data_IF_390702807838
#
_entry.id   IF_390702807838
#
_cell.length_a   1.000
_cell.length_b   1.000
_cell.length_c   1.000
_cell.angle_alpha   90.00
_cell.angle_beta   90.00
_cell.angle_gamma   90.00
#
_symmetry.space_group_name_H-M   'P 1'
#
loop_
_entity.id
_entity.type
_entity.pdbx_description
1 polymer ?
#
# COMPACT_ATOMS: atom_id res chain seq x y z
N UNK A 1 25.83 -4.68 -0.97
CA UNK A 1 24.53 -5.52 -1.36
C UNK A 1 24.31 -5.91 0.23
N UNK A 2 23.15 -4.51 1.11
CA UNK A 2 23.08 -4.64 2.28
C UNK A 2 22.29 -5.53 2.37
N UNK A 3 22.10 -6.87 3.00
CA UNK A 3 21.51 -8.07 3.48
C UNK A 3 20.28 -7.47 4.32
N UNK A 4 19.12 -7.64 3.75
CA UNK A 4 17.85 -6.87 5.09
C UNK A 4 18.76 -8.12 6.47
N UNK A 5 18.20 -7.18 7.70
CA UNK A 5 18.89 -7.62 8.82
C UNK A 5 18.23 -8.36 9.71
N UNK A 6 17.03 -8.70 9.36
CA UNK A 6 15.85 -9.61 9.80
C UNK A 6 15.50 -10.77 9.42
N UNK A 7 14.58 -11.48 9.85
CA UNK A 7 13.74 -12.64 9.54
C UNK A 7 12.92 -12.33 8.27
N UNK A 8 12.98 -13.13 7.02
CA UNK A 8 12.55 -12.91 6.10
C UNK A 8 11.65 -14.33 5.96
N UNK A 9 10.25 -14.58 5.74
CA UNK A 9 9.57 -15.78 5.86
C UNK A 9 9.03 -15.26 4.01
N UNK A 10 8.93 -16.97 3.72
CA UNK A 10 7.74 -16.79 2.72
C UNK A 10 6.55 -16.64 2.94
N UNK A 11 6.19 -15.60 1.63
CA UNK A 11 4.55 -14.84 1.88
C UNK A 11 3.70 -16.48 1.94
N UNK A 12 4.17 -17.54 0.70
CA UNK A 12 3.28 -18.69 0.56
C UNK A 12 3.13 -19.40 1.75
N UNK A 13 3.96 -19.44 2.69
CA UNK A 13 3.93 -20.33 3.91
C UNK A 13 3.52 -19.43 4.82
N UNK A 14 3.71 -17.50 4.65
CA UNK A 14 3.17 -16.73 5.93
C UNK A 14 1.35 -17.13 6.71
N UNK A 15 0.76 -16.74 7.57
CA UNK A 15 -0.37 -17.30 8.35
C UNK A 15 -0.52 -15.31 8.33
N UNK A 16 -1.65 -15.34 7.69
CA UNK A 16 -2.57 -14.01 7.80
C UNK A 16 -2.88 -13.40 9.34
N UNK A 17 -3.40 -14.51 10.10
CA UNK A 17 -3.81 -14.60 11.69
C UNK A 17 -2.98 -14.07 12.12
N UNK A 18 -1.37 -14.54 12.30
CA UNK A 18 -0.36 -13.56 13.16
C UNK A 18 0.32 -12.50 12.78
N UNK A 19 -0.57 -11.54 12.13
CA UNK A 19 -0.61 -10.58 11.86
C UNK A 19 -1.21 -9.35 12.52
N UNK A 20 -0.44 -7.98 13.18
CA UNK A 20 -2.04 -6.97 13.21
C UNK A 20 -2.11 -6.10 12.61
N UNK A 21 -1.21 -6.07 11.84
CA UNK A 21 -1.54 -4.87 10.51
C UNK A 21 -0.70 -5.51 9.09
N UNK A 22 -0.81 -5.11 8.07
CA UNK A 22 0.10 -5.18 7.04
C UNK A 22 0.62 -4.45 6.10
N UNK A 23 1.67 -3.48 5.81
CA UNK A 23 2.48 -2.44 5.59
C UNK A 23 2.90 -3.00 3.92
N UNK A 24 2.58 -2.45 2.87
CA UNK A 24 3.21 -2.26 1.61
C UNK A 24 4.47 -1.38 0.96
N UNK A 25 5.37 -1.22 1.65
CA UNK A 25 6.29 -0.46 1.16
C UNK A 25 6.26 0.30 -0.33
N UNK A 26 6.55 1.81 -0.82
CA UNK A 26 6.67 1.93 -1.91
C UNK A 26 7.93 1.09 -2.97
N UNK A 27 8.54 1.76 -3.63
CA UNK A 27 9.73 1.36 -4.88
C UNK A 27 9.16 0.69 -6.05
N UNK A 28 9.90 1.37 -6.90
CA UNK A 28 9.32 0.58 -8.39
C UNK A 28 9.67 -0.82 -8.48
N UNK A 29 10.56 -1.32 -7.21
CA UNK A 29 10.72 -3.08 -7.64
C UNK A 29 9.88 -3.77 -6.90
N UNK A 30 8.42 -3.23 -6.27
CA UNK A 30 7.41 -3.65 -6.08
C UNK A 30 6.23 -4.00 -7.11
N UNK A 31 5.88 -3.21 -7.93
CA UNK A 31 5.40 -3.59 -9.17
C UNK A 31 5.75 -4.45 -10.27
N UNK A 32 7.43 -4.35 -10.11
CA UNK A 32 7.83 -5.17 -11.01
C UNK A 32 7.93 -6.62 -10.37
N UNK A 33 7.88 -6.70 -9.06
CA UNK A 33 8.07 -8.12 -8.61
C UNK A 33 7.09 -8.73 -7.76
N UNK A 34 5.87 -7.89 -7.71
CA UNK A 34 4.55 -8.42 -7.10
C UNK A 34 3.65 -8.16 -7.85
N UNK A 35 3.62 -7.88 -9.58
CA UNK A 35 2.28 -8.13 -10.30
C UNK A 35 2.84 -7.94 -11.46
N UNK A 36 1.92 -8.26 -12.51
CA UNK A 36 2.52 -8.08 -13.93
C UNK A 36 2.66 -6.47 -14.42
N UNK A 37 2.38 -5.69 -13.64
CA UNK A 37 2.47 -4.44 -14.44
C UNK A 37 2.84 -3.86 -15.39
N UNK A 38 4.38 -4.32 -15.39
CA UNK A 38 5.11 -3.71 -16.37
C UNK A 38 4.91 -4.54 -17.88
N UNK A 39 3.78 -5.41 -17.66
CA UNK A 39 3.54 -5.95 -19.12
C UNK A 39 1.92 -6.08 -19.01
N UNK A 40 1.34 -5.17 -18.60
CA UNK A 40 -0.31 -5.62 -18.17
C UNK A 40 -0.76 -4.02 -17.88
N UNK A 41 0.05 -3.36 -17.78
CA UNK A 41 -0.52 -1.71 -17.58
C UNK A 41 -1.55 -1.40 -16.43
N UNK A 42 -2.60 -1.42 -16.93
CA UNK A 42 -4.03 -1.06 -16.32
C UNK A 42 -4.67 -2.29 -16.20
N UNK A 43 -4.57 -3.52 -16.80
CA UNK A 43 -5.02 -4.70 -16.17
C UNK A 43 -4.06 -5.87 -15.84
N UNK A 44 -3.53 -5.26 -14.99
CA UNK A 44 -2.33 -6.04 -14.37
C UNK A 44 -2.50 -6.40 -13.11
N UNK A 45 -2.26 -7.99 -12.95
CA UNK A 45 -2.50 -8.83 -11.67
C UNK A 45 -1.48 -8.66 -10.72
N UNK A 46 -1.86 -8.74 -9.07
CA UNK A 46 -1.09 -8.37 -8.30
C UNK A 46 -0.72 -10.15 -8.38
N UNK A 47 0.58 -10.26 -7.59
CA UNK A 47 1.23 -12.04 -6.93
C UNK A 47 0.01 -12.03 -6.24
N UNK A 48 -0.75 -13.65 -6.68
CA UNK A 48 -1.57 -14.40 -6.33
C UNK A 48 -1.18 -14.62 -4.61
N UNK A 49 -0.19 -14.96 -4.04
CA UNK A 49 0.13 -14.95 -2.47
C UNK A 49 -0.30 -13.62 -2.19
N UNK A 50 0.28 -12.19 -2.22
CA UNK A 50 0.20 -11.01 -1.79
C UNK A 50 -1.15 -10.95 -1.92
N UNK A 51 -1.78 -10.76 -2.78
CA UNK A 51 -3.56 -10.31 -3.30
C UNK A 51 -3.96 -11.21 -2.05
N UNK A 52 -4.13 -12.50 -1.90
CA UNK A 52 -4.57 -13.70 -0.88
C UNK A 52 -4.54 -12.73 0.47
N UNK A 53 -3.11 -12.68 1.04
CA UNK A 53 -3.04 -11.56 2.03
C UNK A 53 -3.53 -10.80 2.53
N UNK A 54 -3.06 -9.62 1.46
CA UNK A 54 -4.50 -8.45 1.41
C UNK A 54 -5.51 -8.77 1.68
N UNK A 55 -5.79 -9.55 1.14
CA UNK A 55 -7.48 -10.01 0.92
C UNK A 55 -7.90 -10.22 2.53
N UNK A 56 -7.12 -11.39 2.48
CA UNK A 56 -7.43 -12.35 3.88
C UNK A 56 -7.53 -11.15 5.41
N UNK A 57 -6.38 -10.38 5.34
CA UNK A 57 -6.10 -9.19 6.14
C UNK A 57 -7.38 -8.31 6.24
N UNK A 58 -7.30 -7.69 4.83
CA UNK A 58 -8.79 -7.03 4.94
C UNK A 58 -10.43 -7.35 5.52
N UNK A 59 -10.74 -8.70 5.43
CA UNK A 59 -11.85 -9.39 5.46
C UNK A 59 -11.36 -9.59 7.22
N UNK A 60 -10.19 -10.01 7.88
CA UNK A 60 -9.83 -10.20 9.21
C UNK A 60 -9.83 -8.10 9.78
N UNK A 61 -9.94 -7.90 9.12
CA UNK A 61 -10.38 -6.57 9.82
C UNK A 61 -9.17 -5.43 10.33
N UNK A 62 -7.82 -6.00 9.70
CA UNK A 62 -6.43 -5.52 10.20
C UNK A 62 -5.99 -4.27 9.66
N UNK A 63 -5.79 -3.49 9.88
CA UNK A 63 -5.27 -2.47 9.43
C UNK A 63 -4.00 -2.17 8.58
N UNK A 64 -4.49 -2.13 7.16
CA UNK A 64 -3.61 -1.98 5.57
C UNK A 64 -2.79 -0.62 5.72
N UNK A 65 -1.56 -0.67 5.44
CA UNK A 65 -1.21 0.40 5.19
C UNK A 65 -0.20 0.71 3.84
N UNK A 66 -0.39 1.34 2.78
CA UNK A 66 0.59 1.08 1.42
C UNK A 66 1.07 2.93 1.38
N UNK A 67 2.40 3.14 0.48
CA UNK A 67 3.20 4.42 0.45
C UNK A 67 3.98 3.92 -1.22
N UNK A 68 3.13 5.55 -1.88
CA UNK A 68 3.80 5.52 -3.34
C UNK A 68 3.43 4.52 -4.29
N UNK A 69 4.17 3.73 -4.76
CA UNK A 69 4.04 2.16 -5.71
C UNK A 69 3.04 0.60 -4.77
N UNK A 70 3.00 1.34 -3.92
CA UNK A 70 2.55 0.13 -2.90
C UNK A 70 1.09 0.34 -3.12
N UNK A 71 0.80 1.46 -3.42
CA UNK A 71 -0.61 1.82 -3.25
C UNK A 71 -1.33 1.16 -4.44
N UNK A 72 -0.76 0.92 -5.66
CA UNK A 72 -1.04 0.59 -6.64
C UNK A 72 -1.40 -0.96 -6.68
N UNK A 73 -0.71 -2.02 -5.45
CA UNK A 73 -0.99 -3.07 -5.23
C UNK A 73 -2.12 -3.23 -4.13
N UNK A 74 -2.21 -2.43 -3.41
CA UNK A 74 -2.95 -2.79 -2.28
C UNK A 74 -4.35 -2.42 -2.93
N UNK A 75 -4.34 -1.32 -4.01
CA UNK A 75 -5.61 -0.84 -4.84
C UNK A 75 -6.22 -1.74 -5.51
N UNK A 76 -5.47 -2.51 -6.46
CA UNK A 76 -5.51 -4.08 -7.01
C UNK A 76 -5.85 -4.61 -6.52
N UNK A 77 -5.45 -5.08 -5.11
CA UNK A 77 -6.03 -6.18 -4.80
C UNK A 77 -7.08 -6.14 -3.69
N UNK A 78 -7.65 -4.92 -3.84
CA UNK A 78 -9.06 -4.78 -2.75
C UNK A 78 -9.98 -3.86 -3.79
N UNK A 79 -10.06 -4.34 -5.48
CA UNK A 79 -10.58 -3.88 -6.26
C UNK A 79 -11.77 -4.93 -6.31
N UNK A 80 -13.04 -4.38 -6.41
CA UNK A 80 -13.91 -5.14 -5.88
C UNK A 80 -14.14 -6.17 -4.89
N UNK A 81 -13.38 -5.88 -3.70
CA UNK A 81 -13.26 -6.31 -2.44
C UNK A 81 -13.71 -5.64 -1.35
N UNK A 82 -13.05 -4.02 -1.67
CA UNK A 82 -13.36 -3.10 -0.82
C UNK A 82 -14.87 -2.17 -1.49
N UNK A 83 -16.10 -1.86 -0.58
CA UNK A 83 -16.76 -0.94 -0.68
C UNK A 83 -16.50 0.59 -0.68
N UNK A 84 -16.30 1.27 -1.64
CA UNK A 84 -15.98 2.77 -1.42
C UNK A 84 -14.48 2.90 -0.93
N UNK A 85 -13.47 2.30 -1.11
CA UNK A 85 -11.71 2.32 -1.08
C UNK A 85 -11.72 3.97 -1.27
N UNK A 86 -10.95 4.84 -0.23
CA UNK A 86 -10.47 5.93 -0.68
C UNK A 86 -9.04 5.82 0.00
N UNK A 87 -8.34 6.22 -1.20
CA UNK A 87 -6.89 6.12 -1.03
C UNK A 87 -5.76 7.35 -1.49
N UNK A 88 -4.56 7.78 -1.66
CA UNK A 88 -3.99 8.69 -2.33
C UNK A 88 -2.88 7.72 -3.26
N UNK A 89 -2.71 8.13 -3.84
CA UNK A 89 -1.34 7.70 -4.83
C UNK A 89 -0.50 9.06 -5.07
N UNK A 90 -1.13 10.07 -4.45
CA UNK A 90 -0.44 11.31 -5.15
C UNK A 90 1.61 11.18 -5.17
N UNK A 91 2.12 11.89 -6.03
CA UNK A 91 3.11 11.66 -6.47
C UNK A 91 3.90 10.90 -7.00
N UNK A 92 3.14 9.33 -7.71
CA UNK A 92 3.09 8.69 -8.60
C UNK A 92 3.51 9.61 -10.13
N UNK A 93 4.04 8.79 -10.86
CA UNK A 93 3.79 8.97 -12.45
C UNK A 93 1.97 9.16 -13.03
N UNK A 94 1.51 10.13 -13.75
CA UNK A 94 0.50 10.44 -14.09
C UNK A 94 -0.17 9.25 -14.75
N UNK A 95 0.26 8.19 -15.54
CA UNK A 95 -0.06 6.92 -15.46
C UNK A 95 -0.44 6.16 -14.76
N UNK A 96 0.32 5.99 -13.61
CA UNK A 96 0.19 5.33 -12.69
C UNK A 96 -1.07 5.83 -11.58
N UNK A 97 -1.64 7.03 -11.59
CA UNK A 97 -2.41 7.46 -10.81
C UNK A 97 -3.91 7.37 -11.60
N UNK A 98 -3.77 7.96 -13.20
CA UNK A 98 -4.62 7.26 -14.25
C UNK A 98 -5.20 5.79 -13.51
N UNK A 99 -4.32 4.97 -13.50
CA UNK A 99 -4.76 3.29 -13.17
C UNK A 99 -5.34 3.18 -11.80
N UNK A 100 -5.37 4.21 -10.91
CA UNK A 100 -6.07 4.27 -9.59
C UNK A 100 -7.78 4.64 -10.13
N UNK A 101 -7.70 6.00 -10.34
CA UNK A 101 -8.85 6.38 -10.69
C UNK A 101 -9.51 5.33 -11.46
N UNK A 102 -9.12 4.56 -12.63
CA UNK A 102 -10.17 3.52 -13.15
C UNK A 102 -10.09 2.00 -12.50
N UNK A 103 -9.78 1.70 -11.16
CA UNK A 103 -10.30 0.99 -10.66
C UNK A 103 -11.79 1.12 -9.36
N UNK A 104 -12.31 2.28 -9.44
CA UNK A 104 -13.53 2.60 -9.15
C UNK A 104 -13.05 2.85 -7.84
N UNK A 105 -11.93 3.72 -7.27
CA UNK A 105 -11.65 3.93 -5.82
C UNK A 105 -11.48 5.28 -6.09
N UNK A 106 -11.76 5.69 -5.07
CA UNK A 106 -11.82 7.35 -4.61
C UNK A 106 -10.30 7.60 -4.35
N UNK A 107 -9.65 8.37 -4.95
CA UNK A 107 -8.03 9.11 -4.83
C UNK A 107 -8.33 10.37 -4.48
N UNK A 108 -7.59 10.68 -3.52
CA UNK A 108 -7.63 11.72 -2.37
C UNK A 108 -6.17 12.44 -2.39
N UNK A 109 -6.05 13.90 -3.18
CA UNK A 109 -4.94 14.36 -3.08
C UNK A 109 -4.35 14.56 -2.19
N UNK A 110 -3.14 14.23 -1.67
CA UNK A 110 -2.03 14.26 -0.43
C UNK A 110 -0.91 14.95 -0.65
N UNK A 111 -0.10 15.84 -0.02
CA UNK A 111 1.13 16.20 -0.24
C UNK A 111 1.86 15.43 0.99
N UNK A 112 3.65 15.67 0.79
CA UNK A 112 4.20 14.86 1.60
C UNK A 112 4.06 15.02 3.00
N UNK A 113 4.63 14.46 3.92
CA UNK A 113 3.24 14.00 5.20
C UNK A 113 1.97 13.83 5.42
N UNK A 114 1.57 14.24 4.60
CA UNK A 114 -0.46 14.10 4.59
C UNK A 114 -0.37 12.41 4.11
N UNK A 115 -1.68 12.06 4.78
CA UNK A 115 -2.37 10.35 4.85
C UNK A 115 -3.64 10.72 4.70
N UNK A 116 -3.97 9.72 3.64
CA UNK A 116 -5.46 9.05 2.77
C UNK A 116 -5.72 8.02 4.31
N UNK A 117 -6.14 8.43 5.17
CA UNK A 117 -7.45 7.37 6.21
C UNK A 117 -8.77 7.24 6.12
N UNK A 118 -8.81 5.95 5.31
CA UNK A 118 -9.82 5.28 5.29
C UNK A 118 -10.45 4.41 6.40
N UNK A 119 -10.81 5.06 6.99
CA UNK A 119 -11.38 4.15 8.77
C UNK A 119 -12.28 3.56 8.75
N UNK A 120 -13.09 3.23 7.60
CA UNK A 120 -14.24 2.51 7.06
C UNK A 120 -13.53 0.86 6.97
N UNK A 121 -12.10 0.86 6.17
CA UNK A 121 -11.84 -0.10 5.04
C UNK A 121 -10.77 -0.38 6.34
N UNK A 122 -10.28 0.10 7.20
CA UNK A 122 -9.18 0.53 8.06
C UNK A 122 -7.97 0.64 7.33
N UNK A 123 -7.96 1.38 6.01
CA UNK A 123 -6.99 1.43 5.21
C UNK A 123 -5.60 2.81 5.51
N UNK A 124 -4.55 3.03 5.37
CA UNK A 124 -3.91 4.09 5.58
C UNK A 124 -3.18 4.02 4.35
N UNK A 125 -2.87 5.83 3.19
CA UNK A 125 -2.10 5.25 2.38
C UNK A 125 -1.44 6.86 2.69
N UNK A 126 0.17 7.13 1.73
CA UNK A 126 0.82 8.08 1.91
C UNK A 126 1.38 8.06 0.64
N UNK A 127 1.76 9.70 0.12
CA UNK A 127 2.28 9.92 -1.01
C UNK A 127 3.40 9.46 -1.53
N UNK A 128 3.82 9.26 -2.71
CA UNK A 128 5.18 8.84 -3.38
C UNK A 128 6.26 9.92 -2.35
N UNK A 129 6.95 9.22 -1.39
CA UNK A 129 8.61 9.61 -1.45
C UNK A 129 9.79 9.53 -2.68
N UNK A 130 10.24 10.48 -2.97
CA UNK A 130 10.98 10.58 -3.91
C UNK A 130 12.66 11.43 -3.54
N UNK A 131 13.30 11.38 -4.08
CA UNK A 131 15.18 11.45 -3.75
C UNK A 131 15.01 12.70 -3.24
N UNK A 132 14.14 13.65 -3.75
CA UNK A 132 14.58 14.95 -3.69
C UNK A 132 13.83 15.35 -2.29
N UNK A 133 13.08 14.50 -1.52
CA UNK A 133 12.41 14.93 -0.63
C UNK A 133 13.71 14.47 0.83
N UNK A 134 14.08 15.37 1.42
CA UNK A 134 14.95 15.55 2.52
C UNK A 134 14.67 14.13 3.39
N UNK A 135 15.99 14.28 3.81
CA UNK A 135 16.23 12.54 4.83
C UNK A 135 14.45 12.65 6.27
N UNK A 136 14.66 13.85 6.41
CA UNK A 136 14.23 14.50 7.54
C UNK A 136 12.80 13.94 6.93
N UNK A 137 12.53 15.07 5.82
CA UNK A 137 10.44 15.08 5.44
C UNK A 137 9.85 13.16 5.73
N UNK A 138 11.02 12.30 4.97
CA UNK A 138 10.83 11.24 4.85
C UNK A 138 10.68 10.23 5.78
N UNK A 139 11.44 10.29 6.86
CA UNK A 139 11.49 9.92 8.06
C UNK A 139 9.82 10.19 8.89
N UNK A 140 9.72 11.92 9.04
CA UNK A 140 8.65 12.27 9.80
C UNK A 140 7.30 11.76 8.56
N UNK A 141 7.24 11.69 7.20
CA UNK A 141 6.13 11.26 6.65
C UNK A 141 6.12 9.59 7.30
N UNK A 142 7.13 8.95 7.23
CA UNK A 142 6.76 7.22 7.65
C UNK A 142 6.45 6.87 9.02
N UNK A 143 7.05 7.79 10.09
CA UNK A 143 6.50 7.93 11.54
C UNK A 143 5.23 8.52 11.42
N UNK A 144 4.76 9.45 10.92
CA UNK A 144 3.69 9.63 10.64
C UNK A 144 2.34 8.44 10.00
N UNK A 145 2.50 7.81 8.70
CA UNK A 145 2.11 6.82 8.14
C UNK A 145 1.73 5.68 9.31
N UNK A 146 3.07 4.93 10.08
CA UNK A 146 2.71 3.99 10.79
C UNK A 146 2.30 4.73 12.16
N UNK A 147 2.21 5.55 12.65
CA UNK A 147 1.32 6.10 13.57
C UNK A 147 -0.25 6.40 13.17
N UNK A 148 -0.34 6.18 12.12
CA UNK A 148 -2.17 6.13 11.85
C UNK A 148 -2.48 5.52 11.27
N UNK A 149 -1.47 4.14 10.94
CA UNK A 149 -1.90 3.11 10.83
C UNK A 149 -2.02 2.21 12.35
N UNK A 150 -1.36 2.12 13.24
CA UNK A 150 -1.61 1.96 15.06
C UNK A 150 -3.05 2.50 15.59
N UNK A 151 -3.40 3.99 15.20
CA UNK A 151 -3.85 4.24 15.53
C UNK A 151 -5.88 3.64 15.10
N UNK A 152 -5.27 2.72 14.58
CA UNK A 152 -6.28 1.97 13.87
C UNK A 152 -6.23 0.35 14.24
N UNK A 153 -5.34 0.16 15.08
CA UNK A 153 -4.98 -0.94 15.66
C UNK A 153 -6.31 -1.36 17.03
N UNK A 154 -7.02 -2.34 17.39
CA UNK A 154 -7.94 -2.51 18.20
C UNK A 154 -7.63 -2.14 19.44
N UNK A 155 -7.98 -1.55 20.26
CA UNK A 155 -7.77 -1.24 21.81
C UNK A 155 -7.72 -2.62 22.88
#
# INVERSE_FOLDING_TARGET
>A
MERLSGPVNNIDTFNWEDLDLLVIPGGKGVLKSLSTFEDEEDHYRVNKSLERLIVNCFFGKKPLGAIGEGVLILARALENVASNLTVTASGNPEDRMTVVEKLAIDHVPCEVGEMCVDKTNRVVTAPLLVRENGLMEKNESIETFVNRLFDLLPG
#
